data_IF_120499792136
#
_entry.id   IF_120499792136
#
_cell.length_a   1.000
_cell.length_b   1.000
_cell.length_c   1.000
_cell.angle_alpha   90.00
_cell.angle_beta   90.00
_cell.angle_gamma   90.00
#
_symmetry.space_group_name_H-M   'P 1'
#
loop_
_entity.id
_entity.type
_entity.pdbx_description
1 polymer ?
#
# COMPACT_ATOMS: atom_id res chain seq x y z
N UNK A 1 4.45 -29.82 10.65
CA UNK A 1 5.24 -28.11 9.84
C UNK A 1 5.74 -28.62 8.73
N UNK A 2 4.45 -27.75 7.72
CA UNK A 2 5.29 -28.29 6.50
C UNK A 2 6.96 -27.78 5.91
N UNK A 3 7.28 -26.84 6.65
CA UNK A 3 8.99 -26.06 6.56
C UNK A 3 9.43 -25.47 7.81
N UNK A 4 10.86 -26.15 7.62
CA UNK A 4 11.38 -24.59 8.94
C UNK A 4 11.64 -23.58 8.95
N UNK A 5 11.97 -23.36 7.06
CA UNK A 5 12.70 -21.74 7.05
C UNK A 5 11.70 -21.68 5.46
N UNK A 6 10.84 -20.54 5.18
CA UNK A 6 10.27 -20.12 4.67
C UNK A 6 11.15 -18.63 3.56
N UNK A 7 11.16 -18.71 2.44
CA UNK A 7 11.37 -17.59 1.53
C UNK A 7 10.09 -16.84 0.70
N UNK A 8 10.00 -15.39 1.13
CA UNK A 8 8.97 -14.52 0.66
C UNK A 8 9.66 -13.89 -0.42
N UNK A 9 9.58 -14.09 -1.21
CA UNK A 9 9.65 -12.35 -2.26
C UNK A 9 8.67 -11.69 -2.62
N UNK A 10 9.02 -10.22 -2.66
CA UNK A 10 8.44 -9.14 -3.17
C UNK A 10 9.59 -8.11 -2.76
N UNK A 11 9.60 -7.66 -3.87
CA UNK A 11 10.98 -7.32 -4.42
C UNK A 11 10.45 -5.32 -4.35
N UNK A 12 9.05 -5.23 -5.39
CA UNK A 12 8.76 -4.20 -4.99
C UNK A 12 7.21 -3.92 -5.95
N UNK A 13 5.73 -2.93 -6.08
CA UNK A 13 6.51 -1.70 -5.79
C UNK A 13 5.88 -1.08 -4.39
N UNK A 14 6.12 -0.15 -3.86
CA UNK A 14 6.16 -0.07 -2.33
C UNK A 14 4.69 -0.71 -1.66
N UNK A 15 3.55 0.14 -2.41
CA UNK A 15 2.44 0.04 -1.99
C UNK A 15 2.28 -2.12 -1.76
N UNK A 16 2.55 -2.73 -3.08
CA UNK A 16 2.24 -4.51 -3.15
C UNK A 16 3.11 -4.52 -2.00
N UNK A 17 4.26 -3.95 -1.75
CA UNK A 17 4.86 -4.53 -0.44
C UNK A 17 4.38 -4.46 0.69
N UNK A 18 3.70 -3.28 1.09
CA UNK A 18 2.51 -2.94 2.36
C UNK A 18 1.91 -3.92 1.63
N UNK A 19 1.25 -4.28 0.75
CA UNK A 19 -0.14 -5.53 0.86
C UNK A 19 0.64 -6.52 1.17
N UNK A 20 1.67 -6.60 1.02
CA UNK A 20 1.91 -8.56 2.15
C UNK A 20 2.39 -8.55 2.96
N UNK A 21 2.05 -7.67 3.94
CA UNK A 21 2.40 -7.69 5.62
C UNK A 21 1.03 -8.12 6.11
N UNK A 22 0.24 -7.94 5.85
CA UNK A 22 -1.02 -8.10 6.79
C UNK A 22 -1.08 -9.64 6.74
N UNK A 23 -0.43 -10.64 5.34
CA UNK A 23 -1.07 -11.66 5.19
C UNK A 23 0.53 -12.29 5.39
N UNK A 24 1.59 -12.16 5.43
CA UNK A 24 2.65 -12.39 6.20
C UNK A 24 2.88 -12.08 7.66
N UNK A 25 2.18 -11.26 8.36
CA UNK A 25 2.37 -11.21 9.78
C UNK A 25 1.76 -12.09 10.49
N UNK A 26 0.25 -12.33 9.38
CA UNK A 26 -0.85 -13.70 9.76
C UNK A 26 -0.50 -15.04 9.74
N UNK A 27 0.54 -15.26 8.75
CA UNK A 27 1.16 -16.50 8.91
C UNK A 27 2.37 -17.04 9.81
N UNK A 28 3.23 -15.71 10.18
CA UNK A 28 4.37 -15.73 10.78
C UNK A 28 3.62 -16.34 12.26
N UNK A 29 2.28 -15.68 12.95
CA UNK A 29 1.77 -15.48 13.94
C UNK A 29 1.25 -16.84 14.23
N UNK A 30 0.61 -17.45 12.91
CA UNK A 30 -0.49 -18.94 13.10
C UNK A 30 1.23 -20.28 13.13
N UNK A 31 2.08 -19.62 12.71
CA UNK A 31 3.08 -20.59 12.32
C UNK A 31 4.43 -20.44 13.42
N UNK A 32 4.67 -20.18 14.47
CA UNK A 32 5.74 -19.33 15.58
C UNK A 32 6.82 -20.24 15.17
N UNK A 33 7.19 -21.73 15.49
CA UNK A 33 8.48 -22.02 14.97
C UNK A 33 8.64 -22.54 13.58
N UNK A 34 8.04 -21.49 12.10
CA UNK A 34 8.63 -21.57 11.11
C UNK A 34 9.12 -20.27 11.08
N UNK A 35 10.87 -20.38 10.63
CA UNK A 35 11.51 -19.42 10.40
C UNK A 35 10.90 -18.58 8.82
N UNK A 36 10.08 -17.15 8.76
CA UNK A 36 9.75 -16.30 7.33
C UNK A 36 11.08 -15.51 7.11
N UNK A 37 11.04 -15.75 5.87
CA UNK A 37 12.43 -14.45 5.46
C UNK A 37 12.24 -13.85 4.48
N UNK A 38 12.21 -12.56 4.25
CA UNK A 38 11.26 -11.41 3.66
C UNK A 38 12.32 -10.82 2.42
N UNK A 39 12.47 -11.39 1.33
CA UNK A 39 13.18 -10.38 0.15
C UNK A 39 12.62 -9.34 -0.15
N UNK A 40 13.33 -8.32 -0.20
CA UNK A 40 12.78 -7.18 -0.34
C UNK A 40 13.58 -6.17 -0.57
N UNK A 41 13.42 -5.00 -1.40
CA UNK A 41 14.52 -3.67 -1.22
C UNK A 41 14.80 -3.22 -0.45
N UNK A 42 15.81 -2.00 0.28
CA UNK A 42 15.97 -0.89 0.90
C UNK A 42 15.07 -0.44 1.15
N UNK A 43 14.06 0.00 0.27
CA UNK A 43 13.11 1.17 0.97
C UNK A 43 12.09 0.94 1.46
N UNK A 44 11.21 -0.52 0.99
CA UNK A 44 10.39 -1.42 1.55
C UNK A 44 10.32 -1.96 2.91
N UNK A 45 11.58 -2.31 3.01
CA UNK A 45 12.22 -2.89 4.60
C UNK A 45 12.17 -2.47 5.04
N UNK A 46 12.20 -1.06 5.19
CA UNK A 46 11.25 -0.27 6.36
C UNK A 46 9.93 0.02 6.77
N UNK A 47 9.03 -0.90 6.09
CA UNK A 47 7.85 -0.77 5.91
C UNK A 47 7.47 -2.39 7.52
N UNK A 48 8.28 -3.17 7.43
CA UNK A 48 8.29 -4.12 8.61
C UNK A 48 8.97 -3.90 10.03
N UNK A 49 7.65 -3.02 10.29
CA UNK A 49 8.05 -2.26 11.71
C UNK A 49 7.02 -3.54 12.81
N UNK A 50 7.50 -3.60 13.96
CA UNK A 50 6.59 -4.12 14.36
C UNK A 50 6.80 -6.02 13.88
N UNK A 51 7.63 -6.39 13.20
CA UNK A 51 7.40 -7.68 13.04
C UNK A 51 7.77 -9.15 14.08
N UNK A 52 6.76 -9.99 13.47
CA UNK A 52 7.00 -11.18 14.49
C UNK A 52 8.34 -11.82 14.82
N UNK A 53 8.72 -12.05 16.08
CA UNK A 53 9.82 -12.93 16.00
C UNK A 53 10.24 -13.62 15.01
N UNK A 54 9.65 -14.54 14.64
CA UNK A 54 10.05 -15.20 13.37
C UNK A 54 10.25 -15.03 12.14
N UNK A 55 9.76 -13.85 11.77
CA UNK A 55 10.19 -13.11 10.24
C UNK A 55 11.32 -12.36 10.38
N UNK A 56 12.67 -12.70 9.83
CA UNK A 56 13.83 -12.13 9.20
C UNK A 56 13.48 -11.03 7.71
N UNK A 57 13.93 -9.96 7.67
CA UNK A 57 14.02 -9.05 6.30
C UNK A 57 15.43 -9.12 5.90
N UNK A 58 15.17 -9.45 4.32
CA UNK A 58 17.07 -9.36 3.52
C UNK A 58 16.32 -8.47 2.59
N UNK A 59 17.69 -7.98 2.69
CA UNK A 59 17.48 -6.64 1.55
C UNK A 59 18.34 -7.18 0.51
N UNK A 60 17.14 -6.97 -0.74
CA UNK A 60 17.75 -6.83 -1.77
C UNK A 60 18.41 -5.96 -3.09
N UNK A 61 19.46 -6.06 -3.20
CA UNK A 61 20.05 -4.83 -4.08
C UNK A 61 19.96 -4.77 -5.87
N UNK A 62 18.82 -4.84 -6.26
CA UNK A 62 19.19 -5.01 -7.73
C UNK A 62 19.13 -4.02 -8.33
N UNK A 63 19.57 -2.84 -8.05
CA UNK A 63 20.02 -1.85 -8.85
C UNK A 63 21.24 -1.50 -8.46
N UNK A 64 21.92 -2.27 -7.83
CA UNK A 64 23.59 -2.31 -7.34
C UNK A 64 24.24 -3.76 -7.59
N UNK A 65 24.35 -4.53 -6.29
CA UNK A 65 25.53 -5.83 -6.74
C UNK A 65 24.61 -6.91 -6.95
N UNK A 66 23.53 -6.76 -6.53
CA UNK A 66 22.27 -8.16 -7.39
C UNK A 66 21.46 -7.70 -9.24
N UNK A 67 22.46 -6.61 -9.49
CA UNK A 67 21.99 -5.97 -10.80
C UNK A 67 22.34 -7.49 -12.04
N UNK A 68 21.02 -7.36 -12.92
CA UNK A 68 21.51 -8.56 -14.32
C UNK A 68 21.61 -9.67 -13.51
N UNK A 69 21.65 -10.48 -14.60
CA UNK A 69 21.43 -12.22 -14.54
C UNK A 69 22.64 -12.68 -13.01
N UNK A 70 24.07 -12.09 -13.51
CA UNK A 70 25.21 -12.26 -12.93
C UNK A 70 25.01 -12.26 -11.17
N UNK A 71 24.17 -11.41 -10.78
CA UNK A 71 24.13 -10.24 -9.52
C UNK A 71 22.99 -11.28 -8.89
N UNK A 72 21.86 -11.64 -9.81
CA UNK A 72 20.61 -12.14 -9.47
C UNK A 72 20.80 -13.58 -8.65
N UNK A 73 21.93 -14.35 -9.34
CA UNK A 73 22.67 -15.92 -9.48
C UNK A 73 23.32 -15.15 -8.10
N UNK A 74 24.17 -13.80 -7.35
CA UNK A 74 24.85 -14.04 -6.16
C UNK A 74 23.75 -13.81 -5.00
N UNK A 75 22.74 -13.53 -5.55
CA UNK A 75 21.66 -12.80 -4.76
C UNK A 75 20.70 -14.41 -4.21
N UNK A 76 21.08 -15.80 -5.20
CA UNK A 76 20.25 -16.56 -4.80
C UNK A 76 21.39 -18.14 -4.01
N UNK A 77 22.49 -17.30 -4.52
CA UNK A 77 23.53 -18.17 -3.54
C UNK A 77 23.01 -17.53 -1.67
N UNK A 78 23.76 -16.15 -1.84
CA UNK A 78 23.05 -15.46 -0.66
C UNK A 78 21.82 -16.49 0.06
N UNK A 79 20.62 -16.24 -0.36
CA UNK A 79 19.40 -16.43 0.33
C UNK A 79 19.87 -17.72 0.73
N UNK A 80 20.02 -18.83 -0.18
CA UNK A 80 20.32 -20.33 0.35
C UNK A 80 21.56 -20.76 0.86
N UNK A 81 22.37 -19.70 1.70
CA UNK A 81 23.01 -19.86 2.72
C UNK A 81 21.83 -20.06 4.26
N UNK A 82 21.55 -19.43 3.56
CA UNK A 82 19.97 -19.33 4.78
C UNK A 82 19.49 -20.14 4.99
N UNK A 83 19.42 -21.95 4.53
CA UNK A 83 19.15 -22.90 4.51
C UNK A 83 17.33 -22.76 4.41
N UNK A 84 17.27 -22.34 3.34
CA UNK A 84 15.56 -22.34 3.19
C UNK A 84 15.10 -23.45 2.39
N UNK A 85 13.71 -23.45 2.73
CA UNK A 85 13.41 -25.56 2.61
C UNK A 85 11.98 -25.12 1.21
N UNK A 86 11.68 -23.55 1.01
CA UNK A 86 10.36 -23.84 0.20
C UNK A 86 10.77 -22.37 0.03
N UNK A 87 9.97 -21.78 -0.65
CA UNK A 87 9.88 -20.59 -1.67
C UNK A 87 8.20 -19.55 -1.91
N UNK A 88 7.88 -18.62 -1.64
CA UNK A 88 6.53 -18.62 -1.63
C UNK A 88 7.01 -16.83 -2.28
N UNK A 89 6.72 -16.78 -3.94
CA UNK A 89 7.17 -15.78 -5.08
C UNK A 89 6.12 -15.22 -4.96
N UNK A 90 5.79 -13.93 -4.35
CA UNK A 90 4.60 -12.99 -3.92
C UNK A 90 4.84 -11.83 -5.18
N UNK A 91 5.93 -12.10 -6.13
CA UNK A 91 6.15 -11.15 -7.19
C UNK A 91 6.18 -11.33 -8.46
N UNK A 92 6.09 -12.55 -9.18
CA UNK A 92 5.98 -13.36 -10.01
C UNK A 92 6.98 -12.19 -11.61
N UNK A 93 8.01 -11.82 -11.34
CA UNK A 93 8.71 -10.57 -12.18
C UNK A 93 9.58 -11.42 -13.04
N UNK A 94 10.34 -10.79 -14.12
CA UNK A 94 11.48 -11.59 -14.78
C UNK A 94 12.34 -11.62 -13.70
N UNK A 95 12.41 -11.09 -12.74
CA UNK A 95 14.03 -11.25 -11.73
C UNK A 95 13.77 -12.18 -11.17
N UNK A 96 12.51 -12.16 -10.24
CA UNK A 96 11.64 -13.44 -9.53
C UNK A 96 11.85 -14.84 -10.60
N UNK A 97 11.42 -14.58 -11.27
CA UNK A 97 11.55 -16.27 -12.53
C UNK A 97 12.85 -16.27 -12.12
N UNK A 98 13.88 -15.51 -12.76
CA UNK A 98 15.30 -16.30 -12.38
C UNK A 98 16.28 -16.57 -11.30
N UNK A 99 15.21 -16.24 -9.77
CA UNK A 99 15.93 -16.43 -9.11
C UNK A 99 15.35 -17.45 -8.17
N UNK A 100 13.39 -18.21 -9.01
CA UNK A 100 12.89 -19.01 -8.72
C UNK A 100 13.74 -20.46 -9.32
N UNK A 101 14.29 -20.04 -10.85
CA UNK A 101 14.85 -21.04 -11.41
C UNK A 101 15.99 -21.28 -11.15
N UNK A 102 16.75 -20.92 -10.26
CA UNK A 102 18.13 -21.26 -9.10
C UNK A 102 17.74 -21.81 -8.17
N UNK A 103 16.25 -21.87 -7.95
CA UNK A 103 15.88 -22.50 -6.33
C UNK A 103 15.32 -23.56 -6.77
N UNK A 104 14.93 -24.02 -8.10
CA UNK A 104 14.25 -25.00 -8.18
C UNK A 104 15.37 -25.82 -8.58
N UNK A 105 16.32 -25.33 -9.45
CA UNK A 105 17.59 -26.54 -10.00
C UNK A 105 18.02 -26.87 -8.36
N UNK A 106 18.20 -26.30 -7.27
CA UNK A 106 18.60 -26.61 -5.96
C UNK A 106 17.65 -27.89 -5.47
N UNK A 107 16.32 -28.14 -5.87
CA UNK A 107 15.35 -28.84 -5.21
C UNK A 107 14.57 -28.18 -4.14
N UNK A 108 14.73 -26.94 -3.92
CA UNK A 108 13.71 -26.32 -3.10
C UNK A 108 12.50 -26.16 -4.06
N UNK A 109 11.37 -26.41 -3.21
CA UNK A 109 10.31 -26.28 -3.83
C UNK A 109 9.42 -25.01 -3.67
N UNK A 110 8.73 -24.22 -4.60
CA UNK A 110 8.31 -23.29 -5.07
C UNK A 110 6.93 -22.91 -5.33
N UNK A 111 6.11 -21.95 -4.73
CA UNK A 111 4.96 -21.76 -4.48
C UNK A 111 4.91 -20.38 -5.28
N UNK A 112 3.93 -19.84 -6.24
CA UNK A 112 4.03 -18.53 -7.49
C UNK A 112 2.76 -18.23 -7.17
N UNK A 113 2.32 -16.90 -6.82
CA UNK A 113 1.63 -16.15 -6.48
C UNK A 113 0.47 -16.16 -8.42
N UNK A 114 -0.61 -16.33 -8.21
CA UNK A 114 -1.49 -16.41 -9.81
C UNK A 114 -2.17 -14.57 -9.61
N UNK A 115 -1.62 -13.83 -10.39
CA UNK A 115 -1.60 -12.35 -10.34
C UNK A 115 -2.95 -12.03 -11.35
N UNK A 116 -4.17 -13.17 -11.79
CA UNK A 116 -5.55 -13.10 -12.30
C UNK A 116 -5.22 -12.44 -13.37
N UNK A 117 -4.38 -12.37 -14.37
CA UNK A 117 -4.34 -11.48 -15.71
C UNK A 117 -4.96 -11.48 -16.45
N UNK A 118 -5.76 -12.65 -17.04
CA UNK A 118 -6.99 -12.75 -17.65
C UNK A 118 -7.82 -12.00 -17.37
N UNK A 119 -8.78 -12.59 -15.82
CA UNK A 119 -9.85 -11.53 -15.38
C UNK A 119 -9.27 -10.12 -15.24
N UNK A 120 -7.99 -9.60 -14.93
CA UNK A 120 -8.08 -8.22 -15.11
C UNK A 120 -8.25 -7.66 -16.14
N UNK A 121 -7.88 -8.95 -17.34
CA UNK A 121 -8.10 -8.39 -18.99
C UNK A 121 -9.49 -8.18 -19.06
N UNK A 122 -10.22 -8.61 -19.13
CA UNK A 122 -11.37 -8.92 -19.23
C UNK A 122 -11.91 -7.77 -18.12
N UNK A 123 -11.33 -7.14 -16.59
CA UNK A 123 -12.36 -6.24 -16.27
C UNK A 123 -11.70 -4.82 -17.08
N UNK A 124 -10.74 -4.95 -17.47
CA UNK A 124 -10.60 -3.66 -18.20
C UNK A 124 -10.84 -3.47 -19.95
N UNK A 125 -11.40 -4.55 -20.54
CA UNK A 125 -11.84 -4.36 -21.70
C UNK A 125 -12.73 -3.36 -22.86
N UNK A 126 -12.51 -3.24 -23.31
CA UNK A 126 -13.33 -1.96 -24.08
C UNK A 126 -14.51 -2.66 -24.94
N UNK A 127 -14.36 -4.05 -24.74
CA UNK A 127 -15.80 -4.33 -26.05
C UNK A 127 -16.24 -5.01 -25.28
N UNK A 128 -15.86 -5.98 -24.52
CA UNK A 128 -15.99 -7.32 -23.47
C UNK A 128 -15.75 -7.24 -22.02
N UNK A 129 -16.57 -5.95 -21.61
CA UNK A 129 -15.65 -5.87 -20.18
C UNK A 129 -16.93 -6.73 -19.30
N UNK A 130 -16.14 -7.12 -18.26
CA UNK A 130 -16.97 -7.96 -17.23
C UNK A 130 -16.64 -7.31 -16.04
N UNK A 131 -17.53 -6.56 -15.37
CA UNK A 131 -17.75 -5.55 -14.33
C UNK A 131 -18.48 -6.45 -13.00
N UNK A 132 -16.97 -7.04 -12.53
CA UNK A 132 -17.40 -7.64 -11.18
C UNK A 132 -16.03 -7.50 -10.15
N UNK A 133 -15.90 -7.81 -9.20
CA UNK A 133 -15.06 -7.73 -7.61
C UNK A 133 -13.89 -8.77 -8.16
N UNK A 134 -12.98 -8.70 -8.30
CA UNK A 134 -11.91 -9.85 -8.42
C UNK A 134 -11.22 -9.95 -6.78
N UNK A 135 -10.68 -11.70 -6.88
CA UNK A 135 -9.59 -11.36 -5.42
C UNK A 135 -9.18 -10.46 -5.24
N UNK A 136 -8.83 -10.04 -4.20
CA UNK A 136 -8.30 -9.16 -3.47
C UNK A 136 -6.08 -9.79 -3.34
N UNK A 137 -5.46 -8.58 -3.86
CA UNK A 137 -4.18 -8.81 -4.10
C UNK A 137 -3.96 -9.82 -2.13
N UNK A 138 -4.37 -9.41 -1.04
CA UNK A 138 -4.10 -10.30 -0.21
C UNK A 138 -4.32 -11.69 -0.16
N UNK A 139 -6.08 -12.02 -0.48
CA UNK A 139 -6.41 -13.37 -0.90
C UNK A 139 -5.38 -13.94 -1.43
N UNK A 140 -4.52 -13.67 -2.97
CA UNK A 140 -3.79 -13.78 -3.82
C UNK A 140 -2.61 -14.82 -2.77
N UNK A 141 -2.13 -13.93 -1.96
CA UNK A 141 -0.84 -14.00 -0.98
C UNK A 141 -0.98 -15.13 -0.31
N UNK A 142 -2.27 -14.56 0.50
CA UNK A 142 -2.98 -15.79 1.07
C UNK A 142 -2.35 -17.18 0.31
N UNK A 143 -3.04 -17.45 -0.83
CA UNK A 143 -3.51 -18.72 -1.67
C UNK A 143 -2.10 -19.22 -1.63
N UNK A 144 -1.05 -18.39 -1.61
CA UNK A 144 0.86 -18.93 -2.05
C UNK A 144 0.85 -19.44 -0.84
N UNK A 145 0.42 -19.27 0.60
CA UNK A 145 1.04 -19.90 1.43
C UNK A 145 0.40 -21.24 1.72
N UNK A 146 -0.98 -21.25 1.26
CA UNK A 146 -1.84 -22.50 1.05
C UNK A 146 -1.21 -23.68 0.31
N UNK A 147 -0.57 -23.33 -1.35
CA UNK A 147 -0.36 -23.97 -1.81
C UNK A 147 1.24 -24.73 -1.53
N UNK A 148 1.72 -23.85 -0.14
CA UNK A 148 3.23 -24.47 0.61
C UNK A 148 2.37 -25.43 1.56
N UNK A 149 1.69 -25.63 1.66
CA UNK A 149 0.92 -26.53 2.89
C UNK A 149 1.04 -25.53 3.92
N UNK A 150 0.57 -24.02 4.00
CA UNK A 150 0.05 -23.65 5.43
C UNK A 150 -1.65 -22.91 5.34
N UNK A 151 -1.86 -23.21 6.00
CA UNK A 151 -3.37 -23.58 6.48
C UNK A 151 -3.69 -21.97 7.57
N UNK A 152 -3.81 -20.86 7.93
CA UNK A 152 -3.92 -19.96 8.67
C UNK A 152 -5.68 -19.13 8.23
N UNK A 153 -5.75 -18.13 8.89
CA UNK A 153 -7.05 -17.00 8.73
C UNK A 153 -6.24 -15.87 8.68
N UNK A 154 -6.30 -14.95 8.12
CA UNK A 154 -5.47 -13.65 8.41
C UNK A 154 -5.99 -12.78 9.34
N UNK A 155 -5.35 -12.26 10.49
CA UNK A 155 -5.64 -12.19 11.94
C UNK A 155 -5.09 -10.77 12.16
N UNK A 156 -4.55 -10.16 11.11
CA UNK A 156 -3.59 -8.47 11.04
C UNK A 156 -4.62 -7.86 11.28
N UNK A 157 -4.30 -6.61 12.61
CA UNK A 157 -5.02 -5.60 12.48
C UNK A 157 -4.33 -4.20 11.96
N UNK A 158 -3.09 -4.08 12.81
CA UNK A 158 -2.35 -2.80 12.51
C UNK A 158 -0.75 -3.12 12.77
N UNK A 159 -0.08 -2.22 11.99
CA UNK A 159 1.73 -2.53 12.71
C UNK A 159 1.77 -2.10 14.34
N UNK A 160 0.80 -1.73 15.03
CA UNK A 160 0.79 -0.97 16.59
C UNK A 160 -0.21 -2.31 16.96
N UNK A 161 -0.88 -3.41 16.47
CA UNK A 161 -1.70 -4.28 17.03
C UNK A 161 -2.97 -3.41 17.73
N UNK A 162 -3.23 -3.28 18.82
CA UNK A 162 -4.28 -2.61 19.65
C UNK A 162 -4.30 -1.22 19.63
N UNK A 163 -2.39 -0.58 19.73
CA UNK A 163 -2.11 0.78 19.98
C UNK A 163 -2.19 1.67 18.56
N UNK A 164 -1.42 2.73 18.93
CA UNK A 164 -1.11 3.26 18.31
C UNK A 164 0.52 3.72 18.35
N UNK A 165 1.13 4.25 16.92
CA UNK A 165 2.71 4.60 17.08
C UNK A 165 2.98 5.20 17.64
N UNK A 166 4.53 5.26 18.44
CA UNK A 166 5.01 6.14 19.54
C UNK A 166 5.69 7.76 18.95
N UNK A 167 4.12 8.62 20.20
CA UNK A 167 4.55 9.76 19.39
C UNK A 167 5.94 10.86 19.64
N UNK A 168 6.79 10.32 20.42
CA UNK A 168 8.07 11.17 20.30
C UNK A 168 8.92 10.79 18.91
N UNK A 169 8.07 10.00 18.24
CA UNK A 169 8.94 9.96 16.77
C UNK A 169 8.76 11.10 15.72
N UNK A 170 7.58 12.21 15.84
CA UNK A 170 7.13 12.89 15.30
C UNK A 170 6.67 14.46 16.34
N UNK A 171 7.44 14.49 17.45
CA UNK A 171 6.79 15.65 18.01
C UNK A 171 7.63 16.66 17.66
N UNK A 172 8.03 16.59 16.71
CA UNK A 172 9.04 17.84 16.03
C UNK A 172 8.48 18.32 14.75
N UNK A 173 7.21 17.55 14.67
CA UNK A 173 6.35 18.00 13.17
C UNK A 173 4.90 18.35 14.09
N UNK A 174 4.95 18.42 15.27
CA UNK A 174 3.37 18.49 16.06
C UNK A 174 3.55 18.37 16.88
N UNK A 175 2.51 19.05 18.49
CA UNK A 175 2.39 18.83 19.68
C UNK A 175 1.40 17.27 19.64
N UNK A 176 0.83 16.68 20.94
CA UNK A 176 0.48 15.36 20.87
C UNK A 176 -1.37 15.86 20.45
N UNK A 177 -1.80 15.26 19.73
CA UNK A 177 -3.37 15.39 19.62
C UNK A 177 -3.87 15.31 20.85
N UNK A 178 -4.92 16.55 20.86
CA UNK A 178 -5.61 17.28 21.59
C UNK A 178 -7.22 16.73 21.58
N UNK A 179 -7.70 16.53 23.09
CA UNK A 179 -9.05 15.99 22.93
C UNK A 179 -9.96 17.05 21.74
N UNK A 180 -10.81 16.31 21.35
CA UNK A 180 -11.67 16.99 20.26
C UNK A 180 -10.87 17.83 18.96
N UNK A 181 -9.41 17.62 18.98
CA UNK A 181 -8.54 17.61 17.56
C UNK A 181 -9.02 16.28 16.70
N UNK A 182 -8.97 17.27 15.57
CA UNK A 182 -9.23 15.70 14.23
C UNK A 182 -8.02 15.80 13.12
N UNK A 183 -7.39 14.93 13.11
CA UNK A 183 -6.43 14.76 12.15
C UNK A 183 -6.70 13.87 10.56
N UNK A 184 -6.55 15.34 9.89
CA UNK A 184 -6.93 14.18 8.09
C UNK A 184 -5.42 14.02 7.59
N UNK A 185 -5.33 13.26 7.24
CA UNK A 185 -4.14 13.11 6.10
C UNK A 185 -4.33 13.29 4.77
N UNK A 186 -3.29 14.15 3.99
CA UNK A 186 -4.01 14.15 2.42
C UNK A 186 -2.83 13.56 1.82
N UNK A 187 -2.68 12.36 0.45
CA UNK A 187 -1.57 11.93 -0.10
C UNK A 187 -2.56 12.30 -1.63
N UNK A 188 -1.92 13.56 -2.29
CA UNK A 188 -2.50 13.48 -3.33
C UNK A 188 -1.90 13.07 -5.01
N UNK A 189 -0.75 12.22 -4.51
CA UNK A 189 -0.17 11.71 -5.55
C UNK A 189 -0.22 10.48 -5.74
N UNK A 190 -0.34 9.96 -7.36
CA UNK A 190 -0.10 8.85 -7.82
C UNK A 190 1.10 8.84 -8.84
N UNK A 191 1.59 7.20 -8.72
CA UNK A 191 2.55 7.18 -10.28
C UNK A 191 2.02 7.67 -11.58
N UNK A 192 0.88 7.26 -11.80
CA UNK A 192 0.63 7.41 -13.13
C UNK A 192 -0.63 8.06 -13.12
N UNK A 193 -0.79 9.25 -13.99
CA UNK A 193 -1.67 10.14 -14.54
C UNK A 193 -2.78 10.24 -14.24
N UNK A 194 -3.53 8.48 -14.60
CA UNK A 194 -5.00 8.34 -14.55
C UNK A 194 -4.94 8.07 -12.57
N UNK A 195 -4.19 8.14 -12.22
CA UNK A 195 -4.89 8.15 -10.68
C UNK A 195 -4.67 9.36 -10.15
N UNK A 196 -3.91 9.96 -10.78
CA UNK A 196 -3.58 11.78 -9.84
C UNK A 196 -4.84 12.17 -10.10
N UNK A 197 -5.84 12.92 -9.15
CA UNK A 197 -7.13 13.55 -9.20
C UNK A 197 -6.30 14.94 -9.60
N UNK A 198 -7.60 15.98 -9.76
CA UNK A 198 -6.51 17.19 -10.09
C UNK A 198 -6.16 17.87 -8.64
N UNK A 199 -4.89 18.71 -9.04
CA UNK A 199 -4.06 19.03 -7.56
C UNK A 199 -4.73 20.53 -7.12
N UNK A 200 -5.24 21.45 -8.32
CA UNK A 200 -6.36 22.62 -8.28
C UNK A 200 -7.54 22.39 -7.31
N UNK A 201 -8.16 21.03 -7.59
CA UNK A 201 -9.58 20.29 -7.03
C UNK A 201 -9.01 20.17 -6.00
N UNK A 202 -7.37 18.83 -5.52
CA UNK A 202 -7.20 18.46 -3.95
C UNK A 202 -6.92 19.44 -3.05
N UNK A 203 -6.56 20.84 -4.08
CA UNK A 203 -6.13 21.74 -2.63
C UNK A 203 -7.54 22.47 -2.49
N UNK A 204 -8.71 22.65 -2.87
CA UNK A 204 -9.81 22.82 -2.94
C UNK A 204 -10.70 22.11 -1.24
N UNK A 205 -10.82 21.14 -1.81
CA UNK A 205 -10.56 20.25 -0.30
C UNK A 205 -9.96 20.34 0.92
N UNK A 206 -8.38 20.70 0.78
CA UNK A 206 -7.56 20.91 2.02
C UNK A 206 -8.06 22.59 2.30
N UNK A 207 -8.29 23.40 1.47
CA UNK A 207 -8.71 24.67 1.77
C UNK A 207 -10.51 24.15 2.38
N UNK A 208 -11.00 23.36 2.16
CA UNK A 208 -12.39 23.24 2.87
C UNK A 208 -12.20 22.92 3.98
N UNK A 209 -11.44 21.74 4.63
CA UNK A 209 -10.91 21.20 5.40
C UNK A 209 -10.28 21.87 6.69
N UNK A 210 -9.60 22.78 6.17
CA UNK A 210 -8.48 23.66 7.25
C UNK A 210 -9.09 24.75 7.64
N UNK A 211 -10.96 25.53 6.82
CA UNK A 211 -11.28 25.99 7.37
C UNK A 211 -12.10 25.67 8.94
N UNK A 212 -12.69 24.43 8.51
CA UNK A 212 -13.20 23.65 10.19
C UNK A 212 -11.86 24.03 11.37
N UNK A 213 -13.04 23.90 12.66
CA UNK A 213 -12.39 24.54 14.24
C UNK A 213 -11.75 22.69 14.06
N UNK A 214 -10.68 23.21 14.53
CA UNK A 214 -9.81 22.04 15.73
C UNK A 214 -9.57 20.89 14.69
N UNK A 215 -8.98 21.34 13.21
CA UNK A 215 -8.45 20.19 11.80
C UNK A 215 -7.61 20.59 12.14
N UNK A 216 -6.64 19.41 11.71
CA UNK A 216 -5.40 19.60 11.75
C UNK A 216 -5.15 18.48 10.20
N UNK A 217 -4.25 19.17 9.32
CA UNK A 217 -4.10 18.48 8.20
C UNK A 217 -2.61 17.69 7.68
N UNK A 218 -2.42 16.55 7.08
CA UNK A 218 -1.48 16.07 7.52
C UNK A 218 -0.79 15.74 5.80
N UNK A 219 0.22 16.55 5.15
CA UNK A 219 0.65 16.06 3.75
C UNK A 219 1.39 15.44 3.50
N UNK A 220 0.89 14.03 2.77
CA UNK A 220 1.97 12.91 2.51
C UNK A 220 2.24 12.93 1.20
N UNK A 221 3.55 13.14 0.91
CA UNK A 221 4.21 13.25 -0.44
C UNK A 221 6.00 12.92 -0.28
N UNK A 222 7.00 12.51 -1.80
CA UNK A 222 7.80 12.59 -1.78
C UNK A 222 8.72 12.90 -3.10
N UNK A 223 9.96 13.67 -2.75
CA UNK A 223 10.41 13.99 -4.01
C UNK A 223 10.34 15.46 -4.33
N UNK A 224 10.85 16.35 -5.14
CA UNK A 224 11.16 17.39 -5.64
C UNK A 224 9.65 18.55 -5.90
N UNK A 225 8.88 17.83 -7.06
CA UNK A 225 7.62 18.27 -7.32
C UNK A 225 6.65 18.23 -6.46
N UNK A 226 6.99 17.24 -5.75
CA UNK A 226 5.57 17.15 -4.97
C UNK A 226 5.25 17.76 -3.71
N UNK A 227 6.80 17.91 -3.14
CA UNK A 227 7.30 18.90 -2.02
C UNK A 227 6.87 20.67 -2.55
N UNK A 228 7.67 20.78 -3.39
CA UNK A 228 7.22 22.44 -3.95
C UNK A 228 5.58 22.40 -3.73
N UNK A 229 4.67 21.64 -4.26
CA UNK A 229 3.12 21.63 -4.34
C UNK A 229 2.60 21.72 -3.11
N UNK A 230 3.33 20.55 -1.87
CA UNK A 230 2.80 20.84 -0.65
C UNK A 230 3.20 21.79 0.20
N UNK A 231 4.46 22.35 -0.08
CA UNK A 231 5.04 23.54 0.92
C UNK A 231 4.04 24.49 0.33
N UNK A 232 3.83 24.90 -0.87
CA UNK A 232 2.95 26.07 -1.27
C UNK A 232 1.29 26.08 -0.07
N UNK A 233 0.73 24.46 -0.24
CA UNK A 233 -0.71 24.50 0.43
C UNK A 233 -0.52 24.93 1.89
N UNK A 234 1.25 24.03 2.29
CA UNK A 234 1.26 24.50 3.86
C UNK A 234 1.37 26.26 4.76
N UNK A 235 1.99 26.81 3.33
CA UNK A 235 2.09 27.85 3.54
C UNK A 235 0.67 28.93 3.36
N UNK A 236 0.00 28.66 2.61
CA UNK A 236 -1.53 28.96 1.86
C UNK A 236 -3.00 28.77 3.16
N UNK A 237 -2.40 27.50 3.88
CA UNK A 237 -3.73 27.16 4.91
C UNK A 237 -3.08 27.06 6.34
N UNK A 238 -3.91 27.68 7.37
CA UNK A 238 -3.85 27.03 8.46
C UNK A 238 -3.81 25.78 9.08
N UNK A 239 -2.96 25.25 9.69
CA UNK A 239 -3.21 23.71 10.58
C UNK A 239 -2.78 22.73 9.41
N UNK A 240 -1.88 23.52 8.22
CA UNK A 240 -1.54 22.05 7.48
C UNK A 240 0.02 22.10 7.70
N UNK A 241 0.18 20.93 7.54
CA UNK A 241 1.85 20.40 7.86
C UNK A 241 2.23 19.69 6.70
N UNK A 242 3.61 19.70 6.13
CA UNK A 242 4.39 19.01 5.35
C UNK A 242 4.74 17.45 6.02
N UNK A 243 5.01 16.24 5.19
CA UNK A 243 5.75 15.76 5.84
C UNK A 243 6.53 15.55 4.65
N UNK A 244 6.85 16.15 3.56
CA UNK A 244 7.61 16.49 2.08
C UNK A 244 8.44 17.09 2.15
N UNK A 245 8.62 17.67 3.69
CA UNK A 245 9.67 18.67 3.71
C UNK A 245 11.66 18.10 3.61
N UNK A 246 11.19 17.23 4.44
CA UNK A 246 12.28 16.33 4.54
C UNK A 246 11.94 14.84 4.99
N UNK A 247 13.10 14.04 4.73
CA UNK A 247 12.79 12.50 5.08
C UNK A 247 12.65 11.75 6.30
N UNK A 248 11.67 11.85 6.60
CA UNK A 248 10.97 11.54 7.87
C UNK A 248 11.83 9.98 8.45
N UNK A 249 10.93 9.14 6.91
CA UNK A 249 10.94 7.65 7.28
C UNK A 249 9.72 7.60 7.41
N UNK A 250 9.51 5.85 7.44
CA UNK A 250 8.38 5.37 7.37
C UNK A 250 8.20 4.46 8.69
N UNK A 251 9.35 4.70 10.09
CA UNK A 251 8.84 4.98 11.39
C UNK A 251 7.95 6.30 11.99
N UNK A 252 8.12 6.98 11.42
CA UNK A 252 7.58 8.57 11.92
C UNK A 252 6.44 8.29 11.07
N UNK A 253 6.41 8.68 9.58
CA UNK A 253 5.05 8.21 8.90
C UNK A 253 4.13 7.61 9.64
N UNK A 254 4.45 6.66 9.42
CA UNK A 254 3.21 5.57 9.99
C UNK A 254 2.87 6.25 11.83
N UNK A 255 3.70 6.42 12.56
CA UNK A 255 3.72 6.49 13.91
C UNK A 255 2.48 7.84 13.87
N UNK A 256 2.66 9.09 12.95
CA UNK A 256 2.00 10.01 12.90
C UNK A 256 0.82 9.20 12.03
N UNK A 257 0.78 8.66 11.02
CA UNK A 257 -0.46 8.37 10.45
C UNK A 257 -1.12 7.29 11.03
N UNK A 258 -0.77 6.68 11.85
CA UNK A 258 -1.98 5.83 13.04
C UNK A 258 -2.66 6.36 14.17
N UNK A 259 -2.69 7.90 14.28
CA UNK A 259 -3.27 8.82 14.95
C UNK A 259 -4.18 9.79 14.41
N UNK A 260 -4.25 9.51 12.65
CA UNK A 260 -5.36 10.14 12.19
C UNK A 260 -6.63 9.38 12.59
N UNK A 261 -7.47 10.61 11.97
CA UNK A 261 -9.26 9.83 12.47
C UNK A 261 -9.27 9.56 10.44
N UNK A 262 -8.72 10.26 9.49
CA UNK A 262 -9.05 9.62 8.22
C UNK A 262 -7.88 9.81 7.26
N UNK A 263 -7.58 9.24 6.04
CA UNK A 263 -6.80 9.64 5.27
C UNK A 263 -6.92 9.76 3.77
N UNK A 264 -7.05 10.95 3.38
CA UNK A 264 -7.35 11.06 1.65
C UNK A 264 -6.25 10.65 1.21
N UNK A 265 -6.52 9.49 0.53
CA UNK A 265 -5.48 8.90 -0.65
C UNK A 265 -5.69 8.68 -2.11
N UNK A 266 -5.25 8.92 -3.12
CA UNK A 266 -5.24 8.37 -4.08
C UNK A 266 -5.10 6.43 -4.16
N UNK A 267 -5.53 6.28 -5.22
CA UNK A 267 -4.85 4.41 -5.47
C UNK A 267 -3.54 4.40 -5.79
N UNK A 268 -2.66 4.32 -4.28
CA UNK A 268 -1.57 4.31 -3.92
C UNK A 268 -0.92 4.07 -3.20
N UNK A 269 0.35 3.89 -2.41
CA UNK A 269 1.32 3.66 -1.73
C UNK A 269 0.87 3.68 -0.47
N UNK A 270 0.20 5.61 0.01
CA UNK A 270 -0.61 5.81 0.95
C UNK A 270 -1.34 5.31 1.44
N UNK A 271 -2.85 4.68 0.01
CA UNK A 271 -3.28 4.09 0.80
C UNK A 271 -3.23 3.08 1.75
N UNK A 272 -2.43 2.20 0.93
CA UNK A 272 -1.89 0.93 1.87
C UNK A 272 -1.43 1.13 3.37
N UNK A 273 -0.23 2.29 3.21
CA UNK A 273 0.18 2.59 4.39
C UNK A 273 -0.76 2.89 6.04
N UNK A 274 -1.69 4.02 5.35
CA UNK A 274 -2.65 4.01 5.95
C UNK A 274 -3.56 2.94 6.41
N UNK A 275 -4.05 1.96 5.68
CA UNK A 275 -4.65 0.51 6.26
C UNK A 275 -3.24 0.26 7.17
N UNK A 276 -2.19 -0.13 6.99
CA UNK A 276 -1.11 -1.30 7.74
C UNK A 276 -1.38 -0.29 9.17
N UNK A 277 -2.16 1.32 9.46
CA UNK A 277 -1.80 1.43 10.62
C UNK A 277 -3.52 1.32 11.43
N UNK A 278 -4.31 0.66 10.52
CA UNK A 278 -5.90 0.67 10.83
C UNK A 278 -6.57 2.07 10.45
N UNK A 279 -5.85 3.38 9.97
CA UNK A 279 -6.67 4.30 9.73
C UNK A 279 -7.41 4.49 8.47
N UNK A 280 -8.72 4.44 8.39
CA UNK A 280 -9.89 4.74 7.63
C UNK A 280 -9.51 5.33 6.46
N UNK A 281 -9.32 4.77 4.73
CA UNK A 281 -9.12 5.68 3.61
C UNK A 281 -10.40 5.79 3.13
N UNK A 282 -10.49 7.45 2.97
CA UNK A 282 -11.37 8.33 1.84
C UNK A 282 -10.49 7.97 0.30
N UNK A 283 -10.57 7.10 -0.61
CA UNK A 283 -9.71 6.24 -1.89
C UNK A 283 -10.34 6.89 -2.95
N UNK A 284 -9.83 8.10 -3.47
CA UNK A 284 -9.74 8.39 -4.81
C UNK A 284 -9.26 7.79 -5.85
N UNK A 285 -10.45 7.25 -7.19
CA UNK A 285 -10.21 6.37 -8.26
C UNK A 285 -10.62 6.96 -9.46
N UNK A 286 -9.63 6.83 -10.27
CA UNK A 286 -9.96 7.31 -11.28
C UNK A 286 -9.99 6.57 -12.57
N UNK A 287 -9.05 5.60 -13.44
CA UNK A 287 -8.99 4.96 -14.06
C UNK A 287 -8.85 3.73 -13.89
N UNK A 288 -8.63 3.30 -13.12
CA UNK A 288 -8.72 1.97 -11.88
C UNK A 288 -9.81 1.99 -11.35
N UNK A 289 -10.16 0.76 -10.27
CA UNK A 289 -11.23 0.83 -10.00
C UNK A 289 -10.80 -0.25 -8.64
N UNK A 290 -11.34 -0.31 -7.54
CA UNK A 290 -11.29 -1.44 -6.59
C UNK A 290 -11.29 -2.89 -6.59
N UNK A 291 -12.38 -3.11 -7.76
CA UNK A 291 -12.91 -4.55 -8.43
C UNK A 291 -11.39 -5.01 -9.32
N UNK A 292 -10.46 -4.45 -9.48
CA UNK A 292 -9.18 -4.99 -9.50
C UNK A 292 -8.45 -5.36 -8.71
N UNK A 293 -8.99 -5.82 -7.32
CA UNK A 293 -8.25 -6.30 -5.87
C UNK A 293 -7.13 -5.32 -5.24
N UNK A 294 -7.29 -4.07 -5.40
CA UNK A 294 -6.33 -3.67 -4.57
C UNK A 294 -6.79 -2.40 -3.77
N UNK A 295 -8.09 -2.71 -3.34
CA UNK A 295 -8.34 -1.96 -2.31
C UNK A 295 -7.50 -2.57 -0.65
N UNK A 296 -7.69 -1.19 0.56
CA UNK A 296 -6.47 -0.99 1.08
C UNK A 296 -7.00 -2.30 2.17
N UNK A 297 -6.00 -3.17 3.12
CA UNK A 297 -6.65 -3.65 4.16
C UNK A 297 -7.58 -3.53 5.27
N UNK A 298 -8.42 -4.02 5.05
CA UNK A 298 -9.97 -4.02 5.71
C UNK A 298 -10.11 -2.71 5.38
N UNK A 299 -10.27 -1.64 4.68
CA UNK A 299 -11.06 -1.00 3.93
C UNK A 299 -12.33 -1.02 2.83
N UNK A 300 -12.94 -0.74 3.59
CA UNK A 300 -14.39 -0.54 2.96
C UNK A 300 -15.07 0.11 2.00
N UNK A 301 -16.21 -0.38 0.90
CA UNK A 301 -16.44 0.90 -0.21
C UNK A 301 -17.02 1.66 -0.07
N UNK A 302 -17.30 2.22 1.76
CA UNK A 302 -18.09 3.33 1.82
C UNK A 302 -16.92 3.81 2.18
N UNK A 303 -15.65 4.04 2.19
CA UNK A 303 -14.66 5.40 1.70
C UNK A 303 -14.23 5.68 0.18
N UNK A 304 -14.88 4.62 -0.76
CA UNK A 304 -14.63 4.68 -2.11
C UNK A 304 -15.06 6.11 -2.64
N UNK A 305 -14.22 6.53 -3.30
CA UNK A 305 -15.17 8.26 -4.38
C UNK A 305 -14.51 7.66 -5.98
N UNK A 306 -15.34 7.77 -6.29
CA UNK A 306 -15.18 7.27 -8.22
C UNK A 306 -16.42 8.05 -8.76
N UNK A 307 -16.01 8.30 -9.99
CA UNK A 307 -17.56 7.85 -11.04
C UNK A 307 -17.84 6.97 -11.55
N UNK A 308 -18.93 6.68 -11.30
CA UNK A 308 -19.86 5.47 -12.33
C UNK A 308 -19.50 5.75 -13.96
N UNK A 309 -18.48 5.37 -14.35
CA UNK A 309 -18.43 6.04 -15.89
C UNK A 309 -18.25 4.13 -16.60
N UNK A 310 -18.99 3.86 -17.58
CA UNK A 310 -18.78 2.47 -18.17
C UNK A 310 -17.67 2.20 -19.02
N UNK A 311 -16.35 3.50 -19.26
CA UNK A 311 -15.21 3.51 -19.65
C UNK A 311 -14.36 2.79 -18.46
N UNK A 312 -14.37 3.13 -16.80
CA UNK A 312 -13.56 2.45 -15.85
C UNK A 312 -14.24 0.46 -15.65
N UNK A 313 -12.90 -0.01 -15.10
CA UNK A 313 -11.74 0.53 -14.81
C UNK A 313 -11.27 -0.12 -16.53
N UNK A 314 -10.63 1.61 -16.86
CA UNK A 314 -8.99 1.15 -18.56
C UNK A 314 -8.11 0.81 -18.16
N UNK A 315 -7.20 0.89 -17.00
CA UNK A 315 -6.30 -0.16 -17.03
C UNK A 315 -5.97 -0.22 -15.66
N UNK A 316 -5.29 -1.30 -15.11
CA UNK A 316 -5.31 -2.29 -13.91
C UNK A 316 -4.56 -1.39 -13.00
N UNK A 317 -3.23 -0.82 -13.82
CA UNK A 317 -2.57 0.28 -12.72
C UNK A 317 -2.27 1.50 -13.28
N UNK A 318 -3.56 2.29 -13.98
CA UNK A 318 -3.86 3.61 -14.21
C UNK A 318 -2.37 4.00 -15.32
N UNK A 319 -1.74 3.21 -15.56
CA UNK A 319 -0.43 3.59 -16.64
C UNK A 319 -0.54 3.70 -18.72
N UNK A 320 -2.23 3.42 -19.03
CA UNK A 320 -2.95 3.62 -19.86
C UNK A 320 -2.91 4.92 -19.79
N UNK A 321 -2.54 5.51 -21.19
CA UNK A 321 -2.92 6.60 -21.16
C UNK A 321 -5.06 6.55 -21.62
N UNK A 322 -5.24 7.68 -20.96
CA UNK A 322 -7.28 7.87 -21.37
C UNK A 322 -7.17 7.95 -22.58
N UNK A 323 -7.90 6.85 -23.24
CA UNK A 323 -8.63 6.93 -24.91
C UNK A 323 -9.74 7.85 -25.29
N UNK A 324 -10.23 8.81 -24.56
CA UNK A 324 -11.17 9.38 -24.63
C UNK A 324 -10.44 10.89 -24.56
N UNK A 325 -9.17 10.78 -23.75
CA UNK A 325 -8.17 11.67 -23.92
C UNK A 325 -8.61 13.07 -22.45
N UNK A 326 -9.70 13.08 -22.26
CA UNK A 326 -10.59 13.76 -20.90
C UNK A 326 -10.05 14.03 -19.61
N UNK A 327 -9.56 12.47 -19.52
CA UNK A 327 -9.57 12.08 -17.85
C UNK A 327 -11.16 11.96 -17.32
N UNK A 328 -12.42 12.14 -18.01
CA UNK A 328 -13.69 12.32 -17.12
C UNK A 328 -13.84 11.70 -16.07
N UNK A 329 -13.34 10.81 -15.23
CA UNK A 329 -13.41 9.58 -14.46
C UNK A 329 -12.77 10.79 -13.16
N UNK A 330 -11.87 11.42 -13.15
CA UNK A 330 -11.55 12.14 -12.47
C UNK A 330 -11.87 13.73 -12.01
N UNK A 331 -13.43 13.91 -12.82
CA UNK A 331 -13.83 15.43 -12.53
C UNK A 331 -14.86 15.08 -11.54
N UNK A 332 -14.50 14.78 -10.55
CA UNK A 332 -15.40 14.75 -9.63
C UNK A 332 -15.14 15.75 -8.36
N UNK A 333 -16.11 16.34 -8.01
CA UNK A 333 -16.96 17.35 -7.33
C UNK A 333 -15.39 17.44 -5.76
N UNK A 334 -15.30 18.17 -5.40
CA UNK A 334 -14.38 18.10 -4.38
C UNK A 334 -15.58 18.06 -2.72
N UNK A 335 -16.62 18.94 -2.66
CA UNK A 335 -17.56 18.49 -1.63
C UNK A 335 -17.64 17.12 -2.03
N UNK A 336 -17.95 16.44 -2.85
CA UNK A 336 -17.68 14.52 -3.02
C UNK A 336 -16.77 14.21 -1.81
N UNK A 337 -15.83 14.26 -1.77
CA UNK A 337 -14.48 14.35 -0.66
C UNK A 337 -14.44 14.50 0.20
N UNK A 338 -15.04 15.37 0.68
CA UNK A 338 -15.48 16.34 1.97
C UNK A 338 -16.41 15.48 2.90
N UNK A 339 -17.52 15.53 2.15
CA UNK A 339 -18.31 14.63 1.92
C UNK A 339 -18.59 13.23 3.05
N UNK A 340 -17.57 12.57 2.04
CA UNK A 340 -16.92 11.20 2.05
C UNK A 340 -16.09 11.11 3.57
N UNK A 341 -15.09 11.81 3.62
CA UNK A 341 -14.70 12.49 5.14
C UNK A 341 -15.41 12.44 6.13
N UNK A 342 -16.86 12.99 6.18
CA UNK A 342 -17.83 13.55 7.12
C UNK A 342 -18.08 12.28 7.47
N UNK A 343 -18.86 11.86 6.59
CA UNK A 343 -19.27 10.44 6.83
C UNK A 343 -18.40 8.99 7.44
N UNK A 344 -17.38 9.17 6.80
CA UNK A 344 -16.28 8.26 7.60
C UNK A 344 -16.34 7.89 9.47
N UNK A 345 -16.00 9.35 9.17
CA UNK A 345 -16.18 9.83 10.90
C UNK A 345 -17.22 9.24 11.69
N UNK A 346 -18.42 9.41 11.02
CA UNK A 346 -19.59 9.42 11.53
C UNK A 346 -19.90 7.51 12.01
N UNK A 347 -19.77 7.02 11.09
CA UNK A 347 -19.76 6.15 10.49
C UNK A 347 -18.58 5.01 12.00
N UNK A 348 -17.66 5.92 12.28
CA UNK A 348 -16.45 4.95 12.90
C UNK A 348 -16.81 5.23 14.50
N UNK A 349 -17.56 6.39 14.80
CA UNK A 349 -18.28 7.04 15.98
C UNK A 349 -19.35 6.17 16.33
N UNK A 350 -20.25 5.58 15.80
CA UNK A 350 -21.24 4.70 15.90
C UNK A 350 -20.83 2.84 16.71
N UNK A 351 -19.65 2.55 16.28
CA UNK A 351 -18.98 1.50 16.48
C UNK A 351 -18.61 1.19 17.95
#
# INVERSE_FOLDING_TARGET
>A
MPYRKVLIIRLSALGDVAMTIPVVYSVCRAYPETTFVMLTQKVASQLFINAPRNLQVVVADVKGRHKGFVGLYHLAREVRRLSIDAVADLHDVLRTKVLRFFFKLWGIRVAVIDKGRKEKQELTSRRAKVLRPLRSSFERYGEVFVSLGFSFVPNFVSLYDEGVGDEGLYSELTPPKSSGERWVGVAPFAKHKGKIYPLDRMEKVVSELSEESRVKIFLFGAGDREREILSLWRERYSGVISLADKRYGFAVELSLMSRLDVMISMDSANMHLASLVAVPVVSVWGATHPYCGFLGWRQSDSGVVELPLDCRPCSVFGNKPCYRKDYACLEIAPETIVDRVKSLETLIKEK
#
